data_IF_801857372411
#
_entry.id   IF_801857372411
#
_cell.length_a   1.000
_cell.length_b   1.000
_cell.length_c   1.000
_cell.angle_alpha   90.00
_cell.angle_beta   90.00
_cell.angle_gamma   90.00
#
_symmetry.space_group_name_H-M   'P 1'
#
loop_
_entity.id
_entity.type
_entity.pdbx_description
1 polymer ?
#
# COMPACT_ATOMS: atom_id res chain seq x y z
N UNK A 1 1.91 -9.73 25.96
CA UNK A 1 0.47 -10.41 25.15
C UNK A 1 0.35 -9.73 23.87
N UNK A 2 0.77 -9.60 22.63
CA UNK A 2 0.61 -8.32 21.51
C UNK A 2 -0.81 -8.28 21.25
N UNK A 3 -1.50 -7.07 21.39
CA UNK A 3 -2.51 -6.91 20.90
C UNK A 3 -3.10 -6.89 19.79
N UNK A 4 -3.81 -8.13 18.93
CA UNK A 4 -3.86 -7.98 17.42
C UNK A 4 -4.20 -6.81 17.06
N UNK A 5 -4.43 -6.21 15.99
CA UNK A 5 -5.31 -5.41 15.26
C UNK A 5 -6.36 -5.76 14.73
N UNK A 6 -7.09 -5.17 14.44
CA UNK A 6 -8.47 -5.48 13.61
C UNK A 6 -8.26 -5.42 12.02
N UNK A 7 -7.89 -6.54 11.53
CA UNK A 7 -8.00 -6.74 9.87
C UNK A 7 -8.94 -6.64 9.34
N UNK A 8 -8.49 -5.43 8.43
CA UNK A 8 -9.33 -4.90 7.23
C UNK A 8 -9.65 -5.91 6.31
N UNK A 9 -10.86 -6.03 5.61
CA UNK A 9 -10.60 -6.12 4.03
C UNK A 9 -10.15 -5.32 3.34
N UNK A 10 -9.92 -6.09 1.72
CA UNK A 10 -9.12 -5.44 0.58
C UNK A 10 -10.05 -4.46 -0.06
N UNK A 11 -11.24 -4.75 0.54
CA UNK A 11 -11.76 -3.07 -0.08
C UNK A 11 -11.45 -2.12 1.05
N UNK A 12 -11.71 -2.22 1.83
CA UNK A 12 -11.78 -1.05 3.22
C UNK A 12 -10.17 -0.61 2.52
N UNK A 13 -8.92 -1.44 2.78
CA UNK A 13 -7.88 -0.96 2.68
C UNK A 13 -7.87 0.02 1.40
N UNK A 14 -8.69 -0.17 0.60
CA UNK A 14 -8.19 0.35 -1.25
C UNK A 14 -8.89 1.67 -0.83
N UNK A 15 -10.60 1.52 -0.22
CA UNK A 15 -11.26 2.98 0.06
C UNK A 15 -10.37 4.10 1.14
N UNK A 16 -9.97 3.27 1.88
CA UNK A 16 -9.04 4.34 3.22
C UNK A 16 -8.06 4.89 2.62
N UNK A 17 -7.40 4.20 2.07
CA UNK A 17 -6.30 4.79 0.78
C UNK A 17 -6.65 5.88 0.37
N UNK A 18 -7.45 5.75 -0.86
CA UNK A 18 -7.60 6.34 -1.75
C UNK A 18 -8.54 7.52 -1.08
N UNK A 19 -9.50 7.64 -0.11
CA UNK A 19 -10.03 8.54 0.64
C UNK A 19 -9.32 9.34 1.99
N UNK A 20 -8.12 8.83 2.06
CA UNK A 20 -6.90 9.56 2.59
C UNK A 20 -6.03 10.65 1.06
N UNK A 21 -5.97 9.59 0.55
CA UNK A 21 -5.35 10.58 -0.90
C UNK A 21 -6.10 12.20 -1.36
N UNK A 22 -7.28 11.59 -1.30
CA UNK A 22 -8.00 12.21 -1.62
C UNK A 22 -8.57 13.66 -1.43
N UNK A 23 -8.37 13.66 -0.07
CA UNK A 23 -7.76 15.07 0.52
C UNK A 23 -6.91 15.59 0.62
N UNK A 24 -5.76 15.52 0.10
CA UNK A 24 -4.22 15.74 -0.21
C UNK A 24 -4.66 17.15 -0.92
N UNK A 25 -4.57 18.52 -0.91
CA UNK A 25 -4.51 19.22 -1.33
C UNK A 25 -2.90 20.12 -1.38
N UNK A 26 -2.18 20.41 -2.34
CA UNK A 26 -0.88 21.71 -2.09
C UNK A 26 -1.16 22.53 -2.55
N UNK A 27 -1.34 23.85 -2.34
CA UNK A 27 -0.82 25.03 -2.52
C UNK A 27 -0.13 25.43 -3.45
N UNK A 28 -0.23 26.40 -4.56
CA UNK A 28 0.69 27.00 -5.27
C UNK A 28 0.61 27.64 -5.95
N UNK A 29 1.22 28.83 -6.42
CA UNK A 29 0.53 29.83 -7.15
C UNK A 29 0.50 29.88 -8.69
N UNK A 30 0.94 28.60 -9.12
CA UNK A 30 1.26 28.60 -10.80
C UNK A 30 0.33 27.05 -10.58
N UNK A 31 -0.87 27.01 -11.62
CA UNK A 31 -1.45 25.74 -12.50
C UNK A 31 -0.97 24.52 -12.25
N UNK A 32 0.06 24.84 -12.69
CA UNK A 32 0.64 23.40 -13.67
C UNK A 32 1.82 22.93 -12.37
N UNK A 33 2.50 23.90 -11.50
CA UNK A 33 2.86 22.68 -10.24
C UNK A 33 1.84 22.50 -9.25
N UNK A 34 0.80 23.26 -9.14
CA UNK A 34 0.15 22.43 -8.37
C UNK A 34 -0.16 20.76 -8.68
N UNK A 35 -0.70 20.86 -9.87
CA UNK A 35 -1.55 19.61 -10.57
C UNK A 35 -0.58 18.79 -10.26
N UNK A 36 0.97 19.14 -10.35
CA UNK A 36 2.16 17.93 -10.56
C UNK A 36 2.32 17.78 -8.59
N UNK A 37 2.32 18.45 -7.90
CA UNK A 37 2.91 18.45 -6.58
C UNK A 37 1.57 17.87 -5.96
N UNK A 38 0.08 18.06 -6.23
CA UNK A 38 -0.65 17.17 -5.70
C UNK A 38 -0.87 15.87 -6.26
N UNK A 39 -0.57 15.75 -7.56
CA UNK A 39 -1.30 14.68 -7.93
C UNK A 39 0.41 13.05 -7.43
N UNK A 40 1.23 13.79 -7.48
CA UNK A 40 2.40 12.83 -6.99
C UNK A 40 2.17 12.63 -5.46
N UNK A 41 1.83 13.90 -4.54
CA UNK A 41 1.60 13.97 -2.80
C UNK A 41 0.48 12.54 -2.77
N UNK A 42 -0.81 12.47 -3.21
CA UNK A 42 -1.73 11.71 -3.38
C UNK A 42 -1.61 10.39 -3.85
N UNK A 43 -0.80 9.90 -4.80
CA UNK A 43 0.29 8.11 -5.35
C UNK A 43 0.84 8.32 -3.71
N UNK A 44 1.85 8.85 -3.48
CA UNK A 44 2.83 8.72 -2.40
C UNK A 44 1.98 8.49 -1.14
N UNK A 45 0.57 9.21 -0.91
CA UNK A 45 -0.48 8.98 0.38
C UNK A 45 -0.82 7.42 0.43
N UNK A 46 -1.19 7.09 -1.17
CA UNK A 46 -2.23 5.58 -0.89
C UNK A 46 -1.26 5.20 -0.99
N UNK A 47 -0.15 4.67 -1.42
CA UNK A 47 0.71 3.95 -1.55
C UNK A 47 1.58 3.76 0.19
N UNK A 48 1.67 5.11 1.06
CA UNK A 48 2.25 4.70 2.12
C UNK A 48 0.91 4.46 3.02
N UNK A 49 -0.38 4.62 2.65
CA UNK A 49 -1.53 4.38 3.71
C UNK A 49 -1.36 2.44 3.44
N UNK A 50 -1.61 1.98 1.93
CA UNK A 50 -1.17 0.61 2.00
C UNK A 50 -0.21 0.12 2.96
N UNK A 51 0.90 0.92 2.32
CA UNK A 51 2.04 0.31 2.95
C UNK A 51 2.21 -0.01 4.65
N UNK A 52 2.08 0.87 5.13
CA UNK A 52 1.72 1.24 6.93
C UNK A 52 0.85 0.03 7.39
N UNK A 53 -0.46 -0.16 6.73
CA UNK A 53 -1.32 -1.39 7.56
C UNK A 53 -0.51 -2.49 7.21
N UNK A 54 -0.38 -2.42 5.96
CA UNK A 54 -0.07 -4.44 5.45
C UNK A 54 1.48 -4.32 6.59
N UNK A 55 2.10 -3.67 6.90
CA UNK A 55 3.25 -3.30 8.31
C UNK A 55 2.79 -3.65 8.86
N UNK A 56 1.82 -3.10 9.29
CA UNK A 56 1.33 -3.76 11.09
C UNK A 56 0.81 -4.94 11.35
N UNK A 57 0.19 -5.60 10.17
CA UNK A 57 -0.39 -6.47 10.19
C UNK A 57 0.90 -7.89 9.95
N UNK A 58 2.11 -7.89 9.20
CA UNK A 58 3.22 -8.27 9.38
C UNK A 58 3.58 -8.83 10.93
N UNK A 59 3.94 -7.37 11.27
CA UNK A 59 4.31 -6.55 12.85
C UNK A 59 4.00 -7.53 13.98
N UNK A 60 2.67 -7.80 13.67
CA UNK A 60 1.82 -8.40 14.66
C UNK A 60 2.04 -9.47 14.99
N UNK A 61 2.35 -10.63 13.60
CA UNK A 61 2.52 -12.15 14.28
C UNK A 61 4.23 -12.34 15.00
N UNK A 62 3.97 -13.21 15.66
CA UNK A 62 5.32 -13.59 16.44
C UNK A 62 6.00 -13.93 15.16
N UNK A 63 7.56 -13.99 15.28
CA UNK A 63 8.30 -14.93 14.62
C UNK A 63 8.47 -16.14 15.44
N UNK A 64 7.87 -17.35 14.41
CA UNK A 64 7.87 -18.64 14.48
C UNK A 64 9.04 -19.43 14.88
N UNK A 65 10.06 -18.87 14.62
CA UNK A 65 11.34 -19.57 14.18
C UNK A 65 11.80 -18.87 16.02
N UNK A 66 11.57 -18.15 16.61
CA UNK A 66 11.62 -18.18 17.95
C UNK A 66 10.90 -18.29 19.22
N UNK A 67 9.72 -19.82 18.83
CA UNK A 67 8.66 -19.68 19.96
C UNK A 67 9.35 -20.85 19.85
N UNK A 68 8.72 -21.32 21.48
CA UNK A 68 9.17 -22.64 22.24
C UNK A 68 8.51 -23.58 21.41
N UNK A 69 9.31 -25.21 20.81
CA UNK A 69 8.89 -26.25 20.31
C UNK A 69 7.44 -26.52 20.00
N UNK A 70 7.29 -27.04 21.12
CA UNK A 70 5.30 -26.85 21.63
C UNK A 70 4.12 -26.64 21.42
N UNK A 71 4.52 -24.90 20.99
CA UNK A 71 3.95 -23.82 20.65
C UNK A 71 3.93 -23.99 18.96
N UNK A 72 4.86 -24.19 18.51
CA UNK A 72 5.37 -24.14 17.24
C UNK A 72 4.41 -25.60 16.90
N UNK A 73 4.81 -26.98 17.09
CA UNK A 73 3.72 -27.89 16.77
C UNK A 73 2.62 -28.15 17.21
N UNK A 74 1.73 -27.37 17.82
CA UNK A 74 0.49 -27.02 18.13
C UNK A 74 -0.57 -25.66 16.92
N UNK A 75 1.04 -25.15 17.02
CA UNK A 75 0.57 -23.85 15.68
C UNK A 75 0.30 -25.00 14.29
N UNK A 76 1.05 -25.32 13.87
CA UNK A 76 1.36 -26.54 12.65
C UNK A 76 0.62 -26.71 12.52
N UNK A 77 0.16 -27.75 13.91
CA UNK A 77 -1.36 -29.09 13.63
C UNK A 77 -2.28 -28.12 13.56
N UNK A 78 -2.64 -27.24 13.87
CA UNK A 78 -3.85 -26.13 14.30
C UNK A 78 -4.35 -25.43 12.80
N UNK A 79 -3.17 -24.87 11.97
CA UNK A 79 -3.16 -23.83 10.94
C UNK A 79 -2.06 -24.28 9.95
N UNK A 80 -1.30 -24.58 10.27
CA UNK A 80 -0.32 -25.21 9.42
C UNK A 80 1.09 -23.22 9.36
N UNK A 81 2.08 -23.12 9.97
CA UNK A 81 2.94 -22.65 10.16
C UNK A 81 3.63 -22.20 8.66
N UNK A 82 3.80 -22.78 7.89
CA UNK A 82 3.85 -22.83 6.13
C UNK A 82 2.79 -22.28 5.39
N UNK A 83 1.56 -22.33 5.85
CA UNK A 83 0.83 -21.55 5.25
C UNK A 83 0.62 -20.20 5.24
N UNK A 84 0.40 -19.96 6.62
CA UNK A 84 0.88 -18.43 7.40
C UNK A 84 2.39 -17.56 6.92
N UNK A 85 3.02 -17.91 7.10
CA UNK A 85 4.45 -17.66 6.47
C UNK A 85 4.33 -17.76 4.89
N UNK A 86 4.02 -18.00 3.94
CA UNK A 86 3.40 -18.18 2.83
C UNK A 86 2.85 -16.67 2.34
N UNK A 87 1.43 -16.76 2.98
CA UNK A 87 0.50 -15.42 3.52
C UNK A 87 1.27 -14.08 3.64
N UNK A 88 2.00 -14.15 4.79
CA UNK A 88 2.40 -12.99 5.10
C UNK A 88 3.92 -12.34 4.52
N UNK A 89 4.16 -13.76 3.72
CA UNK A 89 5.22 -12.97 2.43
C UNK A 89 4.67 -12.52 1.46
N UNK A 90 3.42 -13.28 0.73
CA UNK A 90 2.97 -12.90 0.11
C UNK A 90 2.48 -10.94 0.53
N UNK A 91 1.74 -10.48 1.53
CA UNK A 91 1.75 -9.28 2.04
C UNK A 91 2.88 -8.31 1.90
N UNK A 92 4.16 -9.00 2.12
CA UNK A 92 5.39 -8.66 2.57
C UNK A 92 5.74 -8.14 0.36
N UNK A 93 4.95 -8.69 0.22
CA UNK A 93 6.30 -8.79 -1.43
C UNK A 93 4.75 -7.24 -1.73
N UNK A 94 3.27 -7.43 -1.83
CA UNK A 94 2.24 -6.87 -2.22
C UNK A 94 2.95 -5.50 -1.69
N UNK A 95 3.39 -5.08 -0.91
CA UNK A 95 3.81 -3.79 -0.08
C UNK A 95 4.86 -3.30 -0.95
N UNK A 96 5.59 -4.01 -1.36
CA UNK A 96 7.16 -3.96 -1.65
C UNK A 96 6.82 -3.20 -3.45
N UNK A 97 5.69 -4.02 -4.25
CA UNK A 97 5.04 -4.06 -5.20
C UNK A 97 4.56 -2.67 -5.39
N UNK A 98 3.32 -2.56 -4.52
CA UNK A 98 2.77 -0.93 -4.52
C UNK A 98 3.32 0.17 -4.58
N UNK A 99 4.66 0.33 -3.91
CA UNK A 99 5.65 1.27 -3.19
C UNK A 99 6.55 1.24 -4.94
N UNK A 100 6.20 0.14 -5.24
CA UNK A 100 7.31 0.29 -6.69
C UNK A 100 6.74 1.16 -7.59
N UNK A 101 5.19 0.70 -7.76
CA UNK A 101 4.63 0.99 -8.74
C UNK A 101 4.16 2.84 -8.66
N UNK A 102 3.91 3.08 -7.37
CA UNK A 102 3.82 4.46 -6.71
C UNK A 102 5.02 5.12 -6.93
N UNK A 103 6.53 4.66 -6.98
CA UNK A 103 7.28 5.66 -7.05
C UNK A 103 8.20 5.79 -8.82
N UNK A 104 7.52 4.62 -9.28
CA UNK A 104 7.41 4.56 -10.63
C UNK A 104 6.43 6.10 -11.30
N UNK A 105 4.88 5.75 -11.41
CA UNK A 105 4.33 7.37 -11.32
C UNK A 105 4.25 8.34 -10.67
N UNK A 106 4.73 8.39 -9.66
CA UNK A 106 4.98 9.84 -9.17
C UNK A 106 6.22 10.05 -9.48
N UNK A 107 7.28 9.64 -10.13
CA UNK A 107 8.66 9.79 -10.81
C UNK A 107 8.64 10.38 -12.45
N UNK A 108 7.76 9.71 -12.95
CA UNK A 108 6.95 10.17 -14.02
C UNK A 108 5.93 11.62 -14.31
N UNK A 109 5.03 11.66 -13.26
CA UNK A 109 4.26 12.83 -13.04
C UNK A 109 4.95 14.00 -12.19
N UNK A 110 6.35 13.55 -11.79
CA UNK A 110 7.29 14.94 -11.58
C UNK A 110 7.81 15.22 -12.77
N UNK A 111 8.44 14.54 -13.49
CA UNK A 111 9.36 15.02 -14.92
C UNK A 111 7.82 15.45 -16.02
N UNK A 112 6.93 15.29 -16.12
CA UNK A 112 5.79 15.53 -17.09
C UNK A 112 5.91 17.62 -17.12
N UNK A 113 5.61 18.06 -18.03
CA UNK A 113 5.55 19.52 -18.10
C UNK A 113 4.28 19.46 -18.86
N UNK A 114 3.78 18.48 -19.27
CA UNK A 114 2.21 18.38 -20.01
C UNK A 114 1.07 18.25 -18.88
N UNK A 115 0.30 19.23 -18.81
CA UNK A 115 -0.88 19.07 -18.40
C UNK A 115 -2.14 17.80 -18.72
N UNK A 116 -2.21 18.03 -19.89
CA UNK A 116 -2.82 17.00 -20.53
C UNK A 116 -2.28 15.42 -19.98
N UNK A 117 -1.32 15.26 -20.01
CA UNK A 117 -0.98 13.95 -19.63
C UNK A 117 -1.25 13.72 -18.11
N UNK A 118 -0.75 14.90 -17.56
CA UNK A 118 -1.06 14.86 -16.44
C UNK A 118 -2.56 14.47 -15.65
N UNK A 119 -3.61 14.95 -16.26
CA UNK A 119 -5.27 15.28 -16.16
C UNK A 119 -5.39 14.02 -16.72
N UNK A 120 -4.96 13.27 -17.71
CA UNK A 120 -5.50 11.74 -17.81
C UNK A 120 -4.71 10.42 -17.55
N UNK A 121 -3.41 10.76 -16.94
CA UNK A 121 -3.13 10.14 -15.49
C UNK A 121 -4.14 9.85 -14.63
N UNK A 122 -4.86 10.98 -13.76
CA UNK A 122 -6.15 11.22 -13.26
C UNK A 122 -7.27 10.45 -13.55
N UNK A 123 -7.66 10.68 -14.33
CA UNK A 123 -8.75 9.58 -15.15
C UNK A 123 -8.82 8.86 -15.35
N UNK A 124 -7.89 8.06 -15.94
CA UNK A 124 -7.67 6.79 -16.57
C UNK A 124 -6.40 5.96 -15.93
N UNK A 125 -5.70 6.50 -15.50
CA UNK A 125 -4.07 5.58 -14.96
C UNK A 125 -4.32 5.15 -13.62
N UNK A 126 -5.04 5.60 -13.00
CA UNK A 126 -5.13 4.94 -11.69
C UNK A 126 -6.01 3.82 -11.23
N UNK A 127 -7.36 3.69 -12.05
CA UNK A 127 -7.95 2.75 -12.04
C UNK A 127 -7.73 1.19 -13.30
N UNK A 128 -6.86 1.52 -13.85
CA UNK A 128 -7.01 0.23 -14.59
C UNK A 128 -5.53 -0.62 -14.48
N UNK A 129 -4.42 0.41 -13.60
CA UNK A 129 -3.32 -0.68 -13.44
C UNK A 129 -2.77 -1.10 -12.04
N UNK A 130 -3.82 -0.84 -11.46
CA UNK A 130 -4.42 -1.09 -9.81
C UNK A 130 -4.93 -2.58 -10.26
N UNK A 131 -5.97 -2.81 -11.19
CA UNK A 131 -6.92 -3.97 -11.16
C UNK A 131 -6.50 -4.71 -11.94
N UNK A 132 -4.82 -4.85 -12.73
CA UNK A 132 -4.59 -5.59 -13.89
C UNK A 132 -3.07 -6.36 -13.14
N UNK A 133 -3.16 -5.91 -11.52
CA UNK A 133 -2.08 -6.95 -10.68
C UNK A 133 -2.71 -8.08 -10.22
#
# INVERSE_FOLDING_TARGET
>A
MSKIPTIMTSDEIIDTSFRKASKIKIEDRIHVFRLRKTSAARISSAANTIDTTMKGYVSSFPNFDAVPRFYFELSDLLIGVGKIKKSLGGLDWCRKTVKKIANKNSSQIKRSRNEKFIENKKKGGLWQDFISC
#
